data_IF_931414010151
#
_entry.id   IF_931414010151
#
_cell.length_a   1.000
_cell.length_b   1.000
_cell.length_c   1.000
_cell.angle_alpha   90.00
_cell.angle_beta   90.00
_cell.angle_gamma   90.00
#
_symmetry.space_group_name_H-M   'P 1'
#
loop_
_entity.id
_entity.type
_entity.pdbx_description
1 polymer ?
#
# COMPACT_ATOMS: atom_id res chain seq x y z
N UNK A 1 -35.16 -59.25 -36.88
CA UNK A 1 -35.51 -59.04 -35.30
C UNK A 1 -34.44 -58.74 -34.94
N UNK A 2 -34.05 -57.79 -33.99
CA UNK A 2 -32.88 -57.35 -33.58
C UNK A 2 -33.08 -58.15 -32.16
N UNK A 3 -31.97 -58.37 -31.05
CA UNK A 3 -31.98 -57.41 -30.32
C UNK A 3 -30.17 -57.43 -30.05
N UNK A 4 -29.32 -56.51 -29.51
CA UNK A 4 -28.19 -56.56 -29.08
C UNK A 4 -28.33 -57.04 -27.57
N UNK A 5 -27.36 -58.01 -27.36
CA UNK A 5 -26.74 -57.53 -25.77
C UNK A 5 -25.38 -57.47 -25.36
N UNK A 6 -24.78 -56.36 -25.63
CA UNK A 6 -23.54 -56.25 -25.52
C UNK A 6 -23.64 -56.40 -23.82
N UNK A 7 -23.26 -57.32 -23.17
CA UNK A 7 -22.34 -57.09 -21.97
C UNK A 7 -20.82 -55.89 -21.58
N UNK A 8 -21.72 -55.18 -21.62
CA UNK A 8 -20.60 -53.79 -21.13
C UNK A 8 -20.08 -54.21 -19.65
N UNK A 9 -19.03 -55.01 -18.88
CA UNK A 9 -18.40 -54.64 -17.66
C UNK A 9 -18.92 -53.55 -16.61
N UNK A 10 -18.92 -53.47 -15.68
CA UNK A 10 -19.39 -52.10 -14.98
C UNK A 10 -18.03 -51.44 -14.67
N UNK A 11 -17.83 -50.37 -15.26
CA UNK A 11 -16.39 -49.68 -14.61
C UNK A 11 -16.72 -49.23 -13.31
N UNK A 12 -14.98 -48.95 -12.50
CA UNK A 12 -15.29 -48.64 -11.36
C UNK A 12 -15.39 -47.60 -10.98
N UNK A 13 -15.86 -47.42 -9.64
CA UNK A 13 -16.40 -45.64 -9.72
C UNK A 13 -15.33 -44.88 -9.45
N UNK A 14 -15.21 -43.70 -10.28
CA UNK A 14 -14.12 -42.52 -9.79
C UNK A 14 -14.56 -42.25 -8.51
N UNK A 15 -13.70 -42.59 -7.80
CA UNK A 15 -14.06 -41.81 -6.01
C UNK A 15 -13.59 -40.65 -6.65
N UNK A 16 -14.79 -39.94 -5.92
CA UNK A 16 -14.47 -38.03 -6.17
C UNK A 16 -13.90 -37.72 -5.27
N UNK A 17 -12.61 -37.85 -5.02
CA UNK A 17 -11.42 -37.08 -3.87
C UNK A 17 -12.05 -36.06 -3.34
N UNK A 18 -12.79 -36.43 -2.08
CA UNK A 18 -12.95 -35.42 -1.54
C UNK A 18 -11.59 -34.10 -0.86
N UNK A 19 -12.21 -33.19 -1.32
CA UNK A 19 -10.76 -32.30 -1.10
C UNK A 19 -11.18 -31.99 0.28
N UNK A 20 -10.22 -32.54 1.24
CA UNK A 20 -10.28 -31.74 2.45
C UNK A 20 -10.51 -30.42 2.65
N UNK A 21 -10.99 -29.68 3.67
CA UNK A 21 -11.48 -28.37 3.82
C UNK A 21 -10.41 -27.80 4.14
N UNK A 22 -10.00 -26.78 3.10
CA UNK A 22 -8.59 -26.44 3.32
C UNK A 22 -8.99 -25.08 4.98
N UNK A 23 -8.29 -25.11 5.61
CA UNK A 23 -8.50 -24.75 6.82
C UNK A 23 -8.14 -23.02 6.23
N UNK A 24 -8.81 -22.16 7.26
CA UNK A 24 -8.61 -20.76 6.84
C UNK A 24 -6.96 -20.31 6.78
N UNK A 25 -6.81 -20.71 8.06
CA UNK A 25 -5.17 -20.35 8.28
C UNK A 25 -4.60 -21.29 7.01
N UNK A 26 -4.53 -22.01 6.12
CA UNK A 26 -3.19 -22.39 5.49
C UNK A 26 -4.00 -21.69 4.01
N UNK A 27 -5.44 -20.87 3.77
CA UNK A 27 -5.08 -20.01 2.81
C UNK A 27 -4.76 -18.51 2.92
N UNK A 28 -4.62 -17.91 4.28
CA UNK A 28 -4.11 -16.88 5.03
C UNK A 28 -2.72 -17.14 4.35
N UNK A 29 -2.46 -18.55 4.82
CA UNK A 29 -0.78 -18.54 5.07
C UNK A 29 -0.45 -18.36 3.54
N UNK A 30 -1.05 -18.95 2.50
CA UNK A 30 -1.05 -18.78 1.18
C UNK A 30 -0.84 -17.47 0.32
N UNK A 31 -1.88 -17.14 0.47
CA UNK A 31 -2.45 -15.46 0.42
C UNK A 31 -0.76 -14.77 0.73
N UNK A 32 -0.69 -14.76 2.02
CA UNK A 32 1.02 -14.17 2.73
C UNK A 32 1.89 -14.44 1.98
N UNK A 33 2.22 -15.22 1.50
CA UNK A 33 3.35 -16.27 0.73
C UNK A 33 3.27 -15.17 -0.94
N UNK A 34 1.80 -15.31 -1.23
CA UNK A 34 1.35 -15.03 -2.37
C UNK A 34 2.07 -13.61 -2.69
N UNK A 35 1.10 -12.41 -1.80
CA UNK A 35 1.57 -11.16 -1.24
C UNK A 35 3.12 -10.99 -1.20
N UNK A 36 3.92 -11.70 -0.56
CA UNK A 36 5.14 -11.03 -0.49
C UNK A 36 5.89 -11.58 -1.59
N UNK A 37 5.73 -12.39 -2.77
CA UNK A 37 6.13 -12.64 -3.90
C UNK A 37 6.04 -11.90 -4.57
N UNK A 38 5.51 -11.07 -4.56
CA UNK A 38 4.26 -9.70 -5.49
C UNK A 38 5.52 -8.58 -5.26
N UNK A 39 5.35 -8.54 -3.73
CA UNK A 39 6.11 -7.15 -3.02
C UNK A 39 7.67 -7.62 -3.36
N UNK A 40 8.26 -8.51 -3.16
CA UNK A 40 9.69 -9.01 -3.31
C UNK A 40 9.82 -8.27 -5.23
N UNK A 41 8.85 -8.78 -6.38
CA UNK A 41 8.88 -9.13 -7.63
C UNK A 41 8.92 -7.25 -8.08
N UNK A 42 8.00 -6.36 -7.05
CA UNK A 42 7.93 -5.13 -7.50
C UNK A 42 9.13 -4.31 -7.07
N UNK A 43 9.50 -4.77 -5.87
CA UNK A 43 10.92 -4.10 -5.78
C UNK A 43 12.30 -4.56 -6.42
N UNK A 44 12.13 -5.78 -7.31
CA UNK A 44 13.27 -6.11 -8.01
C UNK A 44 13.20 -5.02 -9.18
N UNK A 45 11.33 -4.85 -9.65
CA UNK A 45 11.40 -3.69 -10.70
C UNK A 45 11.64 -2.20 -10.58
N UNK A 46 11.59 -1.73 -9.36
CA UNK A 46 12.16 -0.65 -8.65
C UNK A 46 13.36 -0.46 -8.58
N UNK A 47 14.43 -1.30 -8.48
CA UNK A 47 15.71 -1.33 -8.31
C UNK A 47 16.25 -1.10 -9.60
N UNK A 48 15.65 -2.10 -11.33
CA UNK A 48 15.90 -1.44 -12.35
C UNK A 48 15.32 0.01 -12.28
N UNK A 49 14.65 0.54 -11.64
CA UNK A 49 14.58 1.79 -12.30
C UNK A 49 15.80 2.74 -12.08
N UNK A 50 16.17 3.65 -13.31
CA UNK A 50 17.02 4.89 -12.49
C UNK A 50 16.60 6.08 -11.79
N UNK A 51 17.22 6.16 -10.81
CA UNK A 51 17.46 7.25 -9.29
C UNK A 51 16.50 8.46 -10.23
N UNK A 52 15.24 8.65 -9.73
CA UNK A 52 15.13 9.90 -9.99
C UNK A 52 13.79 10.11 -11.27
N UNK A 53 13.63 8.46 -11.79
CA UNK A 53 12.35 8.35 -12.61
C UNK A 53 10.85 8.28 -12.01
N UNK A 54 10.31 9.60 -12.15
CA UNK A 54 8.74 9.32 -11.52
C UNK A 54 8.44 8.11 -11.84
N UNK A 55 7.93 7.33 -10.93
CA UNK A 55 7.26 5.82 -10.16
C UNK A 55 5.77 6.29 -10.81
N UNK A 56 5.43 5.29 -12.00
CA UNK A 56 4.39 5.60 -12.99
C UNK A 56 3.16 5.70 -12.55
N UNK A 57 2.09 6.20 -12.61
CA UNK A 57 1.05 6.84 -12.31
C UNK A 57 -0.06 4.96 -11.95
N UNK A 58 -0.05 4.42 -12.56
CA UNK A 58 -0.18 2.33 -12.47
C UNK A 58 1.01 2.14 -11.01
N UNK A 59 1.88 2.44 -10.81
CA UNK A 59 2.43 1.56 -9.54
C UNK A 59 2.35 2.62 -8.41
N UNK A 60 1.72 4.06 -8.68
CA UNK A 60 1.28 4.93 -7.48
C UNK A 60 -0.51 4.53 -7.07
N UNK A 61 -0.70 3.88 -7.89
CA UNK A 61 -2.17 2.78 -7.62
C UNK A 61 -2.59 1.77 -7.15
N UNK A 62 -1.01 1.07 -8.04
CA UNK A 62 -1.23 -0.62 -7.28
C UNK A 62 -0.32 -0.44 -5.73
N UNK A 63 0.12 0.85 -5.51
CA UNK A 63 0.60 0.62 -3.55
C UNK A 63 0.07 0.86 -3.11
N UNK A 64 -1.21 2.69 -3.89
CA UNK A 64 -2.49 2.91 -2.65
C UNK A 64 -3.26 1.27 -2.67
N UNK A 65 -3.55 1.06 -3.42
CA UNK A 65 -4.71 -0.35 -3.18
C UNK A 65 -3.94 -1.61 -2.74
N UNK A 66 -2.60 -1.62 -2.23
CA UNK A 66 -1.77 -2.18 -1.58
C UNK A 66 -1.82 -1.79 0.38
N UNK A 67 -1.69 -0.64 0.04
CA UNK A 67 -1.86 0.13 1.81
C UNK A 67 -3.14 -0.09 2.33
N UNK A 68 -4.82 -0.28 1.09
CA UNK A 68 -5.37 -0.56 1.52
C UNK A 68 -5.59 -1.35 1.96
N UNK A 69 -5.61 -2.69 1.48
CA UNK A 69 -5.30 -4.11 1.66
C UNK A 69 -4.95 -4.39 3.08
N UNK A 70 -3.60 -4.06 3.34
CA UNK A 70 -2.88 -3.99 4.96
C UNK A 70 -3.82 -3.26 5.57
N UNK A 71 -4.41 -2.74 6.02
CA UNK A 71 -5.11 -1.73 6.42
C UNK A 71 -6.62 -2.39 6.73
N UNK A 72 -7.25 -3.24 5.89
CA UNK A 72 -8.29 -3.91 5.81
C UNK A 72 -7.67 -5.41 6.90
N UNK A 73 -7.01 -5.65 6.21
CA UNK A 73 -6.47 -7.01 6.79
C UNK A 73 -6.05 -6.67 8.45
N UNK A 74 -5.36 -5.79 8.67
CA UNK A 74 -4.77 -5.30 9.81
C UNK A 74 -6.37 -5.03 10.85
N UNK A 75 -7.18 -4.54 10.61
CA UNK A 75 -8.57 -4.15 10.73
C UNK A 75 -9.49 -5.32 11.02
N UNK A 76 -8.78 -6.44 10.51
CA UNK A 76 -9.83 -7.77 10.74
C UNK A 76 -8.92 -8.67 11.88
N UNK A 77 -7.80 -8.55 12.16
CA UNK A 77 -6.85 -9.31 13.05
C UNK A 77 -7.26 -8.59 14.56
N UNK A 78 -7.17 -7.07 14.42
CA UNK A 78 -7.46 -6.36 15.35
C UNK A 78 -9.01 -6.61 16.12
N UNK A 79 -9.11 -7.75 17.16
CA UNK A 79 -10.35 -8.43 17.87
C UNK A 79 -10.64 -7.18 18.15
N UNK A 80 -12.26 -7.78 17.59
CA UNK A 80 -13.18 -6.03 17.67
C UNK A 80 -14.08 -5.93 19.01
N UNK A 81 -12.99 -6.10 19.97
CA UNK A 81 -13.72 -5.85 21.19
C UNK A 81 -13.43 -3.96 21.64
N UNK A 82 -12.51 -3.29 20.67
CA UNK A 82 -11.89 -2.35 20.89
C UNK A 82 -12.87 -1.55 19.80
N UNK A 83 -13.89 -1.43 19.70
CA UNK A 83 -14.65 -0.53 18.52
C UNK A 83 -15.98 0.04 19.60
N UNK A 84 -15.53 0.13 20.99
CA UNK A 84 -16.59 1.12 22.02
C UNK A 84 -15.53 2.05 22.83
N UNK A 85 -15.72 3.13 22.02
CA UNK A 85 -15.65 4.73 22.69
C UNK A 85 -13.60 4.76 22.56
N UNK A 86 -13.88 5.55 21.17
CA UNK A 86 -12.99 7.22 21.76
C UNK A 86 -12.63 7.93 20.57
N UNK A 87 -13.49 8.69 19.75
CA UNK A 87 -12.92 9.61 18.42
C UNK A 87 -11.70 10.77 19.98
N UNK A 88 -10.77 10.48 20.10
CA UNK A 88 -10.07 11.44 20.67
C UNK A 88 -8.25 11.31 20.29
N UNK A 89 -7.73 11.62 18.88
CA UNK A 89 -7.18 12.57 18.92
C UNK A 89 -6.59 12.74 17.27
N UNK A 90 -7.60 13.30 16.50
CA UNK A 90 -7.80 13.78 15.10
C UNK A 90 -6.78 15.07 16.08
N UNK A 91 -6.14 15.78 15.66
CA UNK A 91 -5.27 17.10 15.79
C UNK A 91 -6.53 18.05 14.96
N UNK A 92 -7.08 19.00 15.81
CA UNK A 92 -8.88 19.29 15.35
C UNK A 92 -8.29 20.17 14.04
N UNK A 93 -8.94 20.10 13.47
CA UNK A 93 -8.46 20.71 11.58
C UNK A 93 -8.25 21.83 11.67
N UNK A 94 -8.82 22.78 13.08
CA UNK A 94 -8.06 24.23 13.55
C UNK A 94 -7.08 24.15 14.12
N UNK A 95 -6.48 23.01 14.73
CA UNK A 95 -5.11 22.62 14.67
C UNK A 95 -4.18 22.90 13.52
N UNK A 96 -4.54 22.13 12.67
CA UNK A 96 -3.53 21.66 11.25
C UNK A 96 -3.72 23.33 11.06
N UNK A 97 -4.91 23.66 10.65
CA UNK A 97 -4.62 24.69 10.24
C UNK A 97 -3.74 26.41 10.65
N UNK A 98 -3.80 25.78 11.66
CA UNK A 98 -2.88 26.66 12.67
C UNK A 98 -1.49 26.59 12.54
N UNK A 99 -1.25 25.26 12.78
CA UNK A 99 0.14 24.38 12.39
C UNK A 99 0.95 25.32 10.76
N UNK A 100 0.14 25.12 9.70
CA UNK A 100 0.14 25.75 8.56
C UNK A 100 0.56 26.58 8.18
N UNK A 101 -0.46 27.66 9.02
CA UNK A 101 -0.03 29.47 9.16
C UNK A 101 1.13 29.47 9.61
N UNK A 102 1.74 28.69 10.92
CA UNK A 102 3.53 28.75 11.46
C UNK A 102 3.86 28.66 10.80
N UNK A 103 4.25 27.16 9.30
CA UNK A 103 5.40 26.97 8.68
C UNK A 103 4.97 28.13 7.86
N UNK A 104 4.33 28.41 7.01
CA UNK A 104 4.17 29.57 5.98
C UNK A 104 4.87 31.03 6.53
N UNK A 105 4.59 31.23 7.91
CA UNK A 105 5.15 32.30 8.66
C UNK A 105 6.78 32.46 8.41
N UNK A 106 7.29 30.98 9.19
CA UNK A 106 8.93 30.59 9.08
C UNK A 106 9.13 30.49 7.74
N UNK A 107 8.33 29.95 6.92
CA UNK A 107 9.45 29.88 5.41
C UNK A 107 9.42 31.11 4.93
N UNK A 108 8.28 32.14 4.84
CA UNK A 108 8.66 33.79 4.42
C UNK A 108 9.32 34.15 5.29
N UNK A 109 10.15 34.04 6.60
CA UNK A 109 11.16 34.56 6.90
C UNK A 109 12.36 34.00 6.82
N UNK A 110 12.72 32.96 6.42
CA UNK A 110 13.76 32.21 5.61
C UNK A 110 14.05 32.99 4.33
N UNK A 111 13.12 33.35 3.81
CA UNK A 111 13.50 33.47 2.30
C UNK A 111 13.93 34.99 2.59
N UNK A 112 13.01 35.58 3.15
CA UNK A 112 13.45 37.54 3.27
C UNK A 112 15.04 37.08 4.22
N UNK A 113 15.74 36.24 5.26
CA UNK A 113 16.95 36.18 5.32
C UNK A 113 17.97 35.60 4.26
N UNK A 114 17.58 34.70 3.21
CA UNK A 114 18.15 34.16 2.08
C UNK A 114 18.24 35.73 0.95
N UNK A 115 17.02 36.26 1.23
CA UNK A 115 17.09 37.59 -0.05
C UNK A 115 18.09 38.64 0.52
N UNK A 116 18.34 38.67 1.76
CA UNK A 116 18.76 39.68 2.56
C UNK A 116 20.36 39.33 2.56
N UNK A 117 20.72 38.47 2.83
CA UNK A 117 21.91 37.40 2.48
C UNK A 117 22.23 37.16 1.08
N UNK A 118 22.02 37.27 0.13
CA UNK A 118 22.13 37.36 -1.15
C UNK A 118 22.25 39.48 -2.24
N UNK A 119 21.74 39.65 -1.31
CA UNK A 119 21.47 41.18 -1.83
C UNK A 119 22.81 42.31 -0.41
N UNK A 120 23.05 41.47 0.28
CA UNK A 120 23.99 41.99 1.40
C UNK A 120 25.13 41.20 0.65
N UNK A 121 25.67 40.24 -0.12
CA UNK A 121 26.61 39.37 -0.47
C UNK A 121 26.13 40.17 -2.11
N UNK A 122 25.51 40.35 -2.71
CA UNK A 122 25.84 41.30 -3.99
C UNK A 122 26.37 42.91 -3.39
N UNK A 123 26.13 43.16 -2.09
CA UNK A 123 27.12 44.54 -1.64
C UNK A 123 27.98 44.42 -1.06
N UNK A 124 29.18 43.83 -1.46
CA UNK A 124 30.64 43.99 -0.93
C UNK A 124 31.34 44.57 -2.30
N UNK A 125 30.95 45.82 -2.54
CA UNK A 125 31.83 47.02 -3.51
C UNK A 125 32.50 46.52 -4.81
N UNK A 126 30.61 46.80 -5.10
CA UNK A 126 31.54 48.06 -6.58
C UNK A 126 31.23 49.03 -6.20
N UNK A 127 32.09 49.61 -5.51
CA UNK A 127 32.62 51.17 -5.65
C UNK A 127 34.41 51.19 -5.67
N UNK A 128 34.78 51.32 -6.82
CA UNK A 128 35.84 51.88 -7.12
C UNK A 128 37.13 51.71 -6.74
#
# INVERSE_FOLDING_TARGET
MAEEDGTAAPLPPVEKRKRAPVSRRAVVGQLWRAAKRQLDAHEEHLADLPQGAAASETDAKALATLARTVRELAAIEEPQAAKKDKPTDEFSAADGLRHVAQLRQELARRLEALADRELGQADPGDAA
#
